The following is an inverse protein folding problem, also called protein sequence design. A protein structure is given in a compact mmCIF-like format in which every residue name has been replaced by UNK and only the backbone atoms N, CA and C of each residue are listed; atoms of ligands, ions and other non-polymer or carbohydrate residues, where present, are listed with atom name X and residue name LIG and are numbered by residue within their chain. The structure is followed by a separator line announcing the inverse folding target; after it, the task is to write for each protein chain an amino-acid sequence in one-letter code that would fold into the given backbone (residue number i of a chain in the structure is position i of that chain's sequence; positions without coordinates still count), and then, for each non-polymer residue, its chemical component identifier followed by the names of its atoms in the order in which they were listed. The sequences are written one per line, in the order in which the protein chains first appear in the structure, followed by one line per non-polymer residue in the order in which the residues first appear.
data_IF_168785601515
#
_entry.id   IF_168785601515
#
_cell.length_a   1.000
_cell.length_b   1.000
_cell.length_c   1.000
_cell.angle_alpha   90.00
_cell.angle_beta   90.00
_cell.angle_gamma   90.00
#
_symmetry.space_group_name_H-M   'P 1'
#
loop_
_entity.id
_entity.type
_entity.pdbx_description
1 polymer ?
#
# COMPACT_ATOMS: atom_id res chain seq x y z
N UNK A 1 -18.10 -4.81 -17.55
CA UNK A 1 -17.98 -4.70 -16.11
C UNK A 1 -18.85 -4.62 -15.32
N UNK A 2 -18.86 -5.17 -14.25
CA UNK A 2 -19.94 -5.67 -13.18
C UNK A 2 -20.04 -3.59 -12.46
N UNK A 3 -21.05 -3.56 -12.80
CA UNK A 3 -21.26 -1.78 -12.24
C UNK A 3 -21.37 -1.94 -10.66
N UNK A 4 -20.26 -2.23 -10.00
CA UNK A 4 -20.15 -2.34 -8.69
C UNK A 4 -20.11 -0.82 -7.93
N UNK A 5 -21.32 -0.62 -7.03
CA UNK A 5 -21.15 0.41 -5.73
C UNK A 5 -20.22 0.04 -4.34
N UNK A 6 -19.56 -0.48 -4.36
CA UNK A 6 -18.85 -1.19 -3.06
C UNK A 6 -18.32 0.29 -2.23
N UNK A 7 -18.14 1.64 -2.51
CA UNK A 7 -17.68 2.62 -2.04
C UNK A 7 -18.46 3.96 -2.06
N UNK A 8 -19.79 3.45 -2.15
CA UNK A 8 -20.41 4.94 -2.69
C UNK A 8 -20.90 5.39 -1.03
N UNK A 9 -20.67 6.53 -1.04
CA UNK A 9 -20.70 7.50 0.46
C UNK A 9 -19.47 6.97 1.27
N UNK A 10 -18.47 6.51 1.04
CA UNK A 10 -17.76 6.19 1.50
C UNK A 10 -16.07 6.89 1.09
N UNK A 11 -15.84 7.54 2.40
CA UNK A 11 -14.13 8.25 2.04
C UNK A 11 -12.28 7.63 2.24
N UNK A 12 -12.28 7.28 1.48
CA UNK A 12 -11.11 6.57 1.39
C UNK A 12 -9.78 7.38 0.91
N UNK A 13 -8.93 6.98 2.03
CA UNK A 13 -7.78 7.40 1.88
C UNK A 13 -6.95 6.39 0.83
N UNK A 14 -5.70 6.93 -0.06
CA UNK A 14 -5.39 6.11 -0.62
C UNK A 14 -3.22 6.69 -0.76
N UNK A 15 -2.71 5.92 -0.31
CA UNK A 15 -1.35 6.46 -0.23
C UNK A 15 -0.10 5.61 -1.12
N UNK A 16 0.53 6.61 -2.12
CA UNK A 16 1.48 6.17 -2.67
C UNK A 16 0.27 6.08 -4.04
N UNK A 17 -0.39 6.87 -4.21
CA UNK A 17 -1.25 7.10 -5.49
C UNK A 17 -1.35 7.53 -6.54
N UNK A 18 0.15 7.88 -6.73
CA UNK A 18 0.69 8.86 -8.23
C UNK A 18 1.15 7.77 -9.22
N UNK A 19 1.29 5.96 -8.96
CA UNK A 19 1.47 4.99 -9.81
C UNK A 19 0.91 3.80 -9.06
N UNK A 20 1.39 2.45 -10.16
CA UNK A 20 1.19 0.89 -9.95
C UNK A 20 0.26 1.16 -8.81
N UNK A 21 -0.09 -0.05 -7.88
CA UNK A 21 -1.05 -0.33 -6.96
C UNK A 21 -1.75 0.79 -7.10
N UNK A 22 -1.18 1.74 -5.82
CA UNK A 22 -1.83 2.82 -5.76
C UNK A 22 -2.71 3.54 -6.00
N UNK A 23 -2.16 3.58 -7.92
CA UNK A 23 -3.27 4.51 -8.55
C UNK A 23 -4.57 3.49 -8.58
N UNK A 24 -4.29 2.49 -9.15
CA UNK A 24 -4.82 1.41 -9.54
C UNK A 24 -6.08 1.49 -8.58
N UNK A 25 -5.90 1.17 -6.99
CA UNK A 25 -6.66 1.64 -6.21
C UNK A 25 -7.47 2.79 -6.40
N UNK A 26 -6.89 4.26 -6.53
CA UNK A 26 -7.43 5.30 -6.80
C UNK A 26 -8.85 5.18 -7.33
N UNK A 27 -8.20 5.22 -8.56
CA UNK A 27 -8.92 4.66 -9.71
C UNK A 27 -9.87 3.86 -9.48
N UNK A 28 -10.00 2.44 -9.25
CA UNK A 28 -10.99 1.99 -8.92
C UNK A 28 -11.75 2.56 -8.07
N UNK A 29 -11.51 2.57 -6.53
CA UNK A 29 -12.45 3.27 -5.91
C UNK A 29 -13.22 4.11 -6.07
N UNK A 30 -12.50 5.46 -6.63
CA UNK A 30 -13.53 6.21 -8.00
C UNK A 30 -14.56 5.83 -8.43
N UNK A 31 -14.42 5.21 -9.19
CA UNK A 31 -15.00 4.35 -10.65
C UNK A 31 -16.53 3.26 -9.73
N UNK A 32 -15.76 3.29 -8.61
CA UNK A 32 -16.67 2.23 -7.90
C UNK A 32 -17.69 3.63 -6.42
N UNK A 33 -17.56 4.34 -6.87
CA UNK A 33 -18.38 5.84 -6.29
C UNK A 33 -18.24 6.17 -4.94
N UNK A 34 -16.93 6.11 -4.84
CA UNK A 34 -15.79 6.30 -3.21
C UNK A 34 -15.46 7.79 -3.64
N UNK A 35 -14.94 8.54 -2.88
CA UNK A 35 -14.38 9.72 -1.89
C UNK A 35 -13.25 9.57 -1.92
N UNK A 36 -12.32 10.27 -2.66
CA UNK A 36 -10.54 9.77 -2.64
C UNK A 36 -10.05 10.75 -2.26
N UNK A 37 -9.24 10.36 -0.90
CA UNK A 37 -7.61 11.01 -0.92
C UNK A 37 -6.89 10.74 -1.14
N UNK A 38 -6.06 11.25 -2.22
CA UNK A 38 -5.19 10.53 -2.87
C UNK A 38 -3.83 11.46 -1.96
N UNK A 39 -3.12 10.57 -1.39
CA UNK A 39 -1.57 10.87 -0.79
C UNK A 39 -0.97 10.40 -1.61
N UNK A 40 0.73 11.16 -2.16
CA UNK A 40 2.06 11.13 -2.31
C UNK A 40 2.23 12.15 -2.45
N UNK A 41 3.93 12.36 -2.45
CA UNK A 41 5.09 12.90 -2.68
C UNK A 41 5.12 13.42 -3.87
N UNK A 42 4.49 12.78 -5.28
CA UNK A 42 4.70 13.13 -6.76
C UNK A 42 3.96 14.28 -6.86
N UNK A 43 3.97 15.00 -7.81
CA UNK A 43 3.22 15.83 -8.39
C UNK A 43 2.66 14.96 -9.58
N UNK A 44 3.07 13.34 -9.99
CA UNK A 44 2.26 12.73 -10.82
C UNK A 44 1.25 12.28 -10.61
N UNK A 45 0.63 12.33 -9.05
CA UNK A 45 -0.71 12.04 -8.28
C UNK A 45 -1.93 13.04 -9.53
N UNK A 46 -1.26 14.11 -9.82
CA UNK A 46 -2.45 15.18 -10.40
C UNK A 46 -3.08 14.79 -11.97
N UNK A 47 -2.33 14.23 -12.15
CA UNK A 47 -2.44 13.38 -13.35
C UNK A 47 -3.51 12.18 -13.27
N UNK A 48 -3.46 11.43 -11.95
CA UNK A 48 -4.70 10.90 -11.62
C UNK A 48 -5.86 11.45 -10.66
N UNK A 49 -5.52 12.43 -10.59
CA UNK A 49 -7.00 13.36 -10.22
C UNK A 49 -7.78 13.64 -11.19
N UNK A 50 -6.62 14.04 -12.26
CA UNK A 50 -7.21 14.15 -13.68
C UNK A 50 -7.89 13.27 -14.71
N UNK A 51 -7.89 12.34 -14.49
CA UNK A 51 -8.45 10.88 -15.10
C UNK A 51 -9.46 10.30 -14.10
N UNK A 52 -9.42 11.08 -13.04
CA UNK A 52 -10.53 10.54 -11.76
C UNK A 52 -11.81 11.60 -12.23
N UNK A 53 -11.58 12.88 -12.42
CA UNK A 53 -12.16 14.10 -12.77
C UNK A 53 -13.03 13.69 -14.21
N UNK A 54 -12.32 13.37 -15.13
CA UNK A 54 -12.77 13.36 -16.57
C UNK A 54 -13.86 11.84 -16.73
N UNK A 55 -14.37 11.25 -15.15
CA UNK A 55 -15.04 9.92 -15.49
C UNK A 55 -16.17 10.05 -14.39
N UNK A 56 -15.95 11.51 -13.83
CA UNK A 56 -16.96 12.38 -13.10
C UNK A 56 -17.15 11.59 -11.87
N UNK A 57 -15.48 10.83 -11.27
CA UNK A 57 -15.14 10.59 -9.80
C UNK A 57 -14.83 11.85 -8.83
N UNK A 58 -15.14 11.86 -7.61
CA UNK A 58 -14.75 12.83 -6.72
C UNK A 58 -13.46 11.88 -6.34
N UNK A 59 -12.42 12.84 -6.33
CA UNK A 59 -10.95 12.89 -5.60
C UNK A 59 -10.71 14.37 -4.88
N UNK A 60 -9.32 14.54 -4.16
CA UNK A 60 -8.36 15.34 -3.62
C UNK A 60 -7.40 14.87 -3.80
N UNK A 61 -6.04 15.93 -3.99
CA UNK A 61 -4.74 15.36 -3.80
C UNK A 61 -3.84 15.85 -2.62
N UNK A 62 -3.13 15.39 -2.00
CA UNK A 62 -2.36 15.90 -1.30
C UNK A 62 -0.89 15.69 -1.22
N UNK A 63 -0.14 16.58 -1.41
CA UNK A 63 1.78 16.35 -1.35
C UNK A 63 1.75 16.04 0.29
N UNK A 64 2.06 15.04 0.59
CA UNK A 64 2.85 14.65 1.94
C UNK A 64 3.91 13.61 1.87
N UNK A 65 4.90 14.05 2.88
CA UNK A 65 5.94 12.91 3.39
C UNK A 65 5.49 12.01 4.24
N UNK A 66 5.28 10.64 3.92
CA UNK A 66 4.54 9.94 4.73
C UNK A 66 5.20 9.10 5.59
N UNK A 67 6.95 9.25 5.20
CA UNK A 67 7.96 8.68 5.83
C UNK A 67 8.03 9.68 7.70
N UNK A 68 7.38 10.70 7.84
CA UNK A 68 7.14 11.34 8.48
C UNK A 68 5.62 11.34 9.43
N UNK A 69 5.71 11.43 10.75
CA UNK A 69 4.02 11.43 11.16
C UNK A 69 3.30 12.95 10.97
N UNK A 70 4.20 13.71 10.86
CA UNK A 70 3.37 15.43 10.17
C UNK A 70 2.66 15.02 9.29
N UNK A 71 3.68 14.58 8.20
CA UNK A 71 2.38 14.42 7.15
C UNK A 71 1.56 12.86 6.92
N UNK A 72 1.76 12.01 7.37
CA UNK A 72 0.40 11.02 7.89
C UNK A 72 -0.45 12.01 8.48
N UNK A 73 -0.10 13.11 9.06
CA UNK A 73 -1.34 13.67 10.62
C UNK A 73 -2.02 14.68 9.16
N UNK A 74 -1.07 15.64 8.15
CA UNK A 74 -2.09 16.10 7.32
C UNK A 74 -2.46 15.56 6.28
N UNK A 75 -2.53 14.58 5.88
CA UNK A 75 -3.08 13.79 4.84
C UNK A 75 -4.59 13.30 6.04
N UNK A 76 -4.38 13.31 7.44
CA UNK A 76 -6.04 12.38 7.77
C UNK A 76 -6.87 14.19 8.03
N UNK A 77 -5.97 15.17 8.20
CA UNK A 77 -6.82 16.63 8.12
C UNK A 77 -7.47 16.75 6.62
N UNK A 78 -6.59 16.69 6.09
CA UNK A 78 -7.32 17.49 4.79
C UNK A 78 -8.53 16.08 4.51
N UNK A 79 -8.09 14.76 5.20
CA UNK A 79 -9.65 14.30 4.71
C UNK A 79 -10.59 15.04 5.34
N UNK A 80 -10.49 15.51 6.69
CA UNK A 80 -11.73 15.58 7.97
C UNK A 80 -12.15 16.94 7.33
N UNK A 81 -11.27 17.81 6.87
CA UNK A 81 -11.77 19.55 6.37
C UNK A 81 -12.44 19.16 4.89
N UNK A 82 -12.30 18.10 4.42
CA UNK A 82 -13.00 18.03 3.01
C UNK A 82 -14.51 16.96 3.00
N UNK A 83 -14.36 16.22 3.31
CA UNK A 83 -15.13 15.21 3.24
C UNK A 83 -15.94 14.89 4.73
N UNK A 84 -15.34 15.47 5.78
CA UNK A 84 -15.62 15.40 7.44
C UNK A 84 -15.75 13.78 8.06
N UNK A 85 -14.86 13.27 7.34
CA UNK A 85 -14.69 11.24 7.83
C UNK A 85 -13.60 10.98 7.17
N UNK A 86 -13.16 9.57 7.80
CA UNK A 86 -12.36 8.76 7.26
C UNK A 86 -12.81 7.44 7.14
N UNK A 87 -13.14 6.50 6.25
CA UNK A 87 -14.60 5.16 6.66
C UNK A 87 -13.47 4.60 6.07
N UNK A 88 -11.89 4.34 5.04
CA UNK A 88 -11.12 3.50 4.83
C UNK A 88 -9.55 3.99 4.63
N UNK A 89 -8.47 3.40 5.31
CA UNK A 89 -7.51 4.03 4.80
C UNK A 89 -6.53 2.67 3.94
N UNK A 90 -6.14 2.86 2.95
CA UNK A 90 -5.26 2.19 2.21
C UNK A 90 -3.47 2.42 2.29
N UNK A 91 -2.88 1.75 3.13
CA UNK A 91 -1.47 1.72 3.15
C UNK A 91 -0.56 0.83 2.04
N UNK A 92 -0.79 2.07 1.25
CA UNK A 92 0.67 1.50 -0.02
C UNK A 92 1.98 1.88 -0.44
N UNK A 93 2.28 2.57 0.36
CA UNK A 93 3.80 3.21 0.37
C UNK A 93 4.71 2.26 1.00
N UNK A 94 5.40 2.38 0.03
CA UNK A 94 6.48 1.01 0.46
C UNK A 94 7.35 0.70 -0.97
N UNK A 95 8.37 -0.44 -0.51
CA UNK A 95 8.68 -1.17 -1.80
C UNK A 95 10.56 -0.80 -1.45
N UNK A 96 11.46 -1.74 -1.66
CA UNK A 96 12.52 -1.97 -1.66
C UNK A 96 13.63 -0.91 -2.53
N UNK A 97 14.15 -0.40 -1.79
CA UNK A 97 15.02 0.50 -2.50
C UNK A 97 16.28 0.06 -3.35
N UNK A 98 16.86 -1.25 -2.60
CA UNK A 98 18.29 -2.06 -3.08
C UNK A 98 18.04 -3.52 -2.85
N UNK A 99 18.57 -4.29 -4.21
CA UNK A 99 18.39 -5.41 -4.23
C UNK A 99 19.77 -5.90 -4.34
N UNK A 100 20.42 -6.57 -3.04
CA UNK A 100 21.58 -6.59 -2.93
C UNK A 100 21.86 -7.60 -2.09
N UNK A 101 22.92 -8.56 -1.12
CA UNK A 101 23.19 -9.07 0.12
C UNK A 101 23.13 -8.38 1.03
N UNK A 102 22.76 -9.05 1.99
CA UNK A 102 22.50 -8.21 3.44
C UNK A 102 23.74 -7.60 3.76
N UNK A 103 24.75 -8.13 3.51
CA UNK A 103 26.11 -7.78 4.09
C UNK A 103 26.73 -6.43 3.47
N UNK A 104 26.48 -6.03 2.46
CA UNK A 104 26.48 -5.49 1.51
C UNK A 104 25.73 -3.65 1.78
N UNK A 105 24.79 -4.03 2.55
CA UNK A 105 23.92 -2.74 3.03
C UNK A 105 24.58 -1.61 4.20
N UNK A 106 25.15 -0.47 3.82
CA UNK A 106 25.22 0.64 4.67
C UNK A 106 24.58 0.54 5.57
N UNK A 107 24.56 1.33 6.97
CA UNK A 107 23.72 1.38 8.08
C UNK A 107 22.32 2.29 7.57
N UNK A 108 23.24 3.49 6.95
CA UNK A 108 22.33 4.26 5.95
C UNK A 108 21.48 4.04 5.28
N UNK A 109 21.61 2.77 4.26
CA UNK A 109 20.74 1.79 3.59
C UNK A 109 19.47 1.19 4.72
N UNK A 110 20.01 0.99 5.44
CA UNK A 110 18.85 -0.35 6.35
C UNK A 110 18.15 0.78 6.82
N UNK A 111 18.22 2.52 7.33
CA UNK A 111 17.32 3.00 7.82
C UNK A 111 16.73 3.65 6.97
N UNK A 112 17.42 3.74 5.66
CA UNK A 112 16.05 4.29 4.59
C UNK A 112 15.21 3.17 4.33
N UNK A 113 15.70 1.91 3.94
CA UNK A 113 14.39 0.83 3.66
C UNK A 113 13.57 0.84 4.34
N UNK A 114 13.65 1.05 5.86
CA UNK A 114 12.66 1.11 7.28
C UNK A 114 11.80 2.13 7.30
N UNK A 115 12.49 3.55 6.99
CA UNK A 115 11.60 4.61 6.71
C UNK A 115 10.96 4.88 5.74
N UNK A 116 11.31 3.89 4.52
CA UNK A 116 10.38 3.45 2.83
C UNK A 116 9.09 3.32 3.47
N UNK A 117 9.36 1.89 4.01
CA UNK A 117 8.77 0.42 3.73
C UNK A 117 7.63 0.23 5.04
N UNK A 118 8.36 0.93 6.46
CA UNK A 118 7.65 0.39 7.40
C UNK A 118 6.89 1.53 8.05
N UNK A 119 7.68 2.81 8.46
CA UNK A 119 6.97 3.77 9.36
C UNK A 119 5.97 4.94 8.45
N UNK A 120 5.71 5.02 6.72
CA UNK A 120 4.58 5.25 6.23
C UNK A 120 3.29 5.01 6.72
N UNK A 121 3.45 3.06 6.57
CA UNK A 121 2.05 2.78 7.59
C UNK A 121 2.20 2.83 8.83
N UNK A 122 3.00 2.41 9.61
CA UNK A 122 2.77 3.37 11.37
C UNK A 122 2.22 4.27 11.34
N UNK A 123 2.74 5.58 10.88
CA UNK A 123 2.17 6.80 10.92
C UNK A 123 0.66 6.91 10.59
N UNK A 124 0.49 6.71 9.34
CA UNK A 124 -0.68 6.62 8.61
C UNK A 124 -1.66 5.74 9.60
N UNK A 125 -1.92 4.63 10.20
CA UNK A 125 -2.30 3.94 11.24
C UNK A 125 -2.74 4.94 12.48
N UNK A 126 -1.78 5.22 13.26
CA UNK A 126 -1.62 5.93 14.10
C UNK A 126 -2.43 7.26 14.12
N UNK A 127 -2.07 7.99 12.65
CA UNK A 127 -2.93 9.33 12.56
C UNK A 127 -4.51 8.93 11.82
N UNK A 128 -5.33 8.19 11.37
CA UNK A 128 -6.27 7.54 11.10
C UNK A 128 -7.10 7.00 12.34
N UNK A 129 -6.79 6.46 13.51
CA UNK A 129 -7.14 5.92 14.75
C UNK A 129 -7.95 6.29 15.15
N UNK A 130 -7.97 7.82 15.65
CA UNK A 130 -8.39 8.63 16.51
C UNK A 130 -9.74 9.26 15.79
N UNK A 131 -9.74 9.31 14.37
CA UNK A 131 -10.98 9.68 13.84
C UNK A 131 -11.92 8.21 13.83
N UNK A 132 -11.33 7.12 13.40
CA UNK A 132 -11.64 5.70 13.35
C UNK A 132 -12.55 5.44 14.58
N UNK A 133 -11.93 5.63 15.46
CA UNK A 133 -12.53 5.41 16.96
C UNK A 133 -13.56 5.93 17.47
N UNK A 134 -13.33 7.21 17.02
CA UNK A 134 -14.91 8.22 17.32
C UNK A 134 -15.88 7.57 16.46
N UNK A 135 -15.78 7.11 15.66
CA UNK A 135 -16.76 6.64 14.62
C UNK A 135 -17.15 5.75 14.64
N UNK A 136 -16.85 4.56 15.81
CA UNK A 136 -16.97 3.42 16.08
C UNK A 136 -16.81 2.69 14.60
N UNK A 137 -16.64 2.89 13.77
CA UNK A 137 -16.21 2.33 12.07
C UNK A 137 -14.98 2.71 11.62
N UNK A 138 -13.65 1.54 11.02
CA UNK A 138 -13.30 1.94 10.09
C UNK A 138 -12.79 1.17 9.42
N UNK A 139 -12.22 0.67 7.98
CA UNK A 139 -10.96 -0.40 7.73
C UNK A 139 -9.84 -0.02 7.50
N UNK A 140 -8.74 -0.65 7.09
CA UNK A 140 -7.67 -0.71 7.39
C UNK A 140 -6.63 -1.41 6.54
N UNK A 141 -6.16 -1.42 5.39
CA UNK A 141 -6.08 -2.54 4.75
C UNK A 141 -4.58 -1.80 4.02
N UNK A 142 -3.52 -2.47 4.72
CA UNK A 142 -1.73 -2.60 4.78
C UNK A 142 -1.51 -3.55 3.37
N UNK A 143 -0.77 -2.88 2.20
CA UNK A 143 0.04 -3.33 1.42
C UNK A 143 1.23 -3.93 2.00
N UNK A 144 1.10 -5.38 2.58
CA UNK A 144 2.33 -6.16 2.27
C UNK A 144 3.05 -6.50 1.49
N UNK A 145 4.00 -8.10 1.67
CA UNK A 145 4.90 -8.20 0.63
C UNK A 145 5.02 -9.54 1.03
N UNK A 146 5.18 -10.78 -0.06
CA UNK A 146 5.25 -12.00 -0.11
C UNK A 146 6.76 -12.29 0.51
N UNK A 147 7.72 -11.34 0.26
CA UNK A 147 8.81 -11.34 0.44
C UNK A 147 9.50 -11.25 1.55
N UNK A 148 8.65 -11.62 2.79
CA UNK A 148 8.99 -11.69 3.98
C UNK A 148 10.04 -13.12 4.45
N UNK A 149 10.31 -13.55 3.40
CA UNK A 149 11.52 -14.34 2.88
C UNK A 149 12.54 -14.41 1.63
N UNK A 150 12.72 -12.75 1.25
CA UNK A 150 13.18 -12.99 0.11
C UNK A 150 14.56 -12.86 -0.31
N UNK A 151 15.39 -13.15 -0.69
CA UNK A 151 17.01 -13.13 -0.95
C UNK A 151 16.28 -11.31 -1.16
N UNK A 152 18.04 -10.65 -0.94
CA UNK A 152 18.45 -9.64 -1.36
C UNK A 152 18.01 -8.23 -1.60
N UNK A 153 17.36 -8.49 -0.08
CA UNK A 153 16.20 -7.36 0.25
C UNK A 153 16.08 -7.40 1.55
N UNK A 154 16.64 -8.03 2.20
CA UNK A 154 16.27 -7.95 4.14
C UNK A 154 15.81 -7.15 4.98
N UNK A 155 16.16 -5.80 4.42
CA UNK A 155 16.11 -4.59 5.37
C UNK A 155 14.30 -4.01 4.68
N UNK A 156 13.89 -4.49 3.98
CA UNK A 156 12.90 -4.45 3.25
C UNK A 156 11.96 -5.08 3.73
N UNK A 157 12.26 -7.65 3.93
CA UNK A 157 11.44 -8.42 4.55
C UNK A 157 11.28 -7.94 5.72
N UNK A 158 12.35 -7.56 6.19
CA UNK A 158 12.18 -7.21 8.10
C UNK A 158 10.96 -5.84 8.22
N UNK A 159 10.89 -4.76 7.39
CA UNK A 159 9.93 -4.17 7.19
C UNK A 159 8.12 -4.54 7.04
N UNK A 160 8.29 -5.79 6.23
CA UNK A 160 6.96 -6.05 5.71
C UNK A 160 6.77 -7.20 6.67
N UNK A 161 7.54 -7.67 7.05
CA UNK A 161 7.21 -8.57 8.78
C UNK A 161 6.65 -8.10 9.83
N UNK A 162 7.53 -6.64 9.67
CA UNK A 162 6.46 -5.63 10.80
C UNK A 162 5.20 -5.15 10.36
N UNK A 163 4.76 -4.77 9.23
CA UNK A 163 3.46 -5.09 8.63
C UNK A 163 2.57 -5.36 9.11
N UNK A 164 3.18 -6.81 9.14
CA UNK A 164 2.18 -8.03 9.08
C UNK A 164 2.01 -7.99 10.85
N UNK A 165 2.89 -8.45 11.34
CA UNK A 165 2.93 -7.97 13.25
C UNK A 165 1.74 -6.95 13.37
N UNK A 166 1.84 -5.60 12.34
CA UNK A 166 1.21 -4.08 12.75
C UNK A 166 -0.44 -4.27 12.81
N UNK A 167 -0.49 -5.55 11.38
CA UNK A 167 -1.78 -5.56 10.69
C UNK A 167 -2.69 -6.62 12.32
N UNK A 168 -1.77 -7.40 12.54
CA UNK A 168 -2.40 -8.52 13.47
C UNK A 168 -2.95 -7.95 15.22
N UNK A 169 -1.85 -6.64 15.47
CA UNK A 169 -1.87 -6.55 16.90
C UNK A 169 -2.77 -5.21 16.72
N UNK A 170 -3.57 -4.22 15.92
CA UNK A 170 -4.48 -3.39 15.61
C UNK A 170 -5.62 -4.16 15.20
N UNK A 171 -6.00 -5.04 14.78
CA UNK A 171 -6.60 -5.43 14.54
C UNK A 171 -7.57 -6.28 15.91
N UNK A 172 -6.60 -6.92 16.71
CA UNK A 172 -7.06 -7.17 17.88
C UNK A 172 -7.12 -6.23 19.08
N UNK A 173 -6.15 -4.93 18.98
CA UNK A 173 -6.63 -3.71 19.55
C UNK A 173 -8.24 -3.23 20.18
N UNK A 174 -8.55 -3.01 17.95
CA UNK A 174 -9.49 -2.28 17.62
C UNK A 174 -10.76 -3.18 17.23
N UNK A 175 -10.57 -4.16 17.32
CA UNK A 175 -12.31 -5.00 16.72
C UNK A 175 -13.17 -4.48 17.43
N UNK A 176 -13.13 -4.10 18.74
CA UNK A 176 -14.11 -3.64 19.93
C UNK A 176 -14.91 -2.14 19.18
N UNK A 177 -13.71 -1.48 18.49
CA UNK A 177 -14.47 0.02 18.27
C UNK A 177 -14.73 -0.47 16.67
N UNK A 178 -15.24 -1.07 16.40
CA UNK A 178 -15.58 -1.68 14.86
C UNK A 178 -14.93 -1.16 13.64
N UNK A 179 -13.65 -1.50 14.17
CA UNK A 179 -12.38 -1.26 13.04
C UNK A 179 -11.96 -2.59 12.51
N UNK A 180 -11.83 -2.93 11.16
CA UNK A 180 -10.85 -4.06 11.05
C UNK A 180 -9.40 -3.67 10.53
N UNK A 181 -8.92 -4.61 10.43
CA UNK A 181 -7.59 -4.43 9.80
C UNK A 181 -7.20 -5.62 9.10
N UNK A 182 -6.54 -5.64 8.08
CA UNK A 182 -6.04 -6.54 6.85
C UNK A 182 -4.78 -6.43 5.74
N UNK A 183 -3.98 -7.31 5.34
CA UNK A 183 -3.23 -6.74 5.20
C UNK A 183 -3.03 -7.66 3.80
N UNK A 184 -3.11 -7.38 2.56
CA UNK A 184 -2.04 -8.40 1.21
C UNK A 184 -0.87 -8.03 1.28
N UNK A 185 -0.39 -9.69 1.23
CA UNK A 185 0.95 -9.82 0.74
C UNK A 185 0.61 -9.64 -0.53
N UNK A 186 1.72 -8.86 -1.57
CA UNK A 186 1.44 -8.87 -2.88
C UNK A 186 2.62 -9.02 -3.22
N UNK A 187 2.53 -10.24 -4.53
CA UNK A 187 3.50 -10.93 -5.13
C UNK A 187 4.15 -9.86 -6.19
N UNK A 188 5.16 -10.56 -7.11
CA UNK A 188 5.77 -9.82 -7.92
C UNK A 188 4.37 -9.60 -9.19
N UNK A 189 4.48 -8.29 -9.70
CA UNK A 189 3.44 -7.45 -10.04
C UNK A 189 4.00 -7.07 -11.05
N UNK A 190 3.64 -7.28 -12.54
CA UNK A 190 3.82 -6.68 -13.66
C UNK A 190 3.30 -5.23 -13.89
N UNK A 191 4.45 -4.21 -13.89
CA UNK A 191 4.15 -3.00 -14.07
C UNK A 191 4.71 -2.08 -14.89
N UNK A 192 3.97 -1.47 -15.47
CA UNK A 192 5.10 0.19 -15.99
C UNK A 192 6.17 0.41 -15.41
N UNK A 193 6.91 0.84 -16.71
CA UNK A 193 8.48 1.33 -15.37
C UNK A 193 7.95 2.72 -14.92
N UNK A 194 8.58 3.23 -13.53
CA UNK A 194 8.22 3.36 -12.80
C UNK A 194 8.72 5.19 -13.39
N UNK A 195 7.77 6.26 -13.31
CA UNK A 195 8.10 7.78 -13.49
C UNK A 195 8.78 8.06 -12.40
N UNK A 196 8.85 7.48 -11.19
CA UNK A 196 9.35 8.12 -9.96
C UNK A 196 10.31 6.97 -9.67
N UNK A 197 11.23 6.82 -9.55
CA UNK A 197 12.05 5.66 -9.32
C UNK A 197 12.43 5.50 -7.73
N UNK A 198 12.72 4.42 -7.23
CA UNK A 198 12.74 4.36 -5.41
C UNK A 198 14.10 4.75 -5.50
N UNK A 199 15.28 4.18 -6.12
CA UNK A 199 16.94 4.76 -6.41
C UNK A 199 16.86 5.59 -7.77
N UNK A 200 17.81 6.15 -7.69
CA UNK A 200 17.77 7.13 -8.40
C UNK A 200 18.91 7.22 -9.35
N UNK A 201 20.25 6.53 -8.73
CA UNK A 201 21.48 6.05 -8.86
C UNK A 201 21.00 5.07 -9.94
N UNK A 202 21.95 5.05 -11.38
CA UNK A 202 22.71 3.74 -11.82
C UNK A 202 23.04 2.41 -11.12
N UNK A 203 22.27 1.42 -11.59
CA UNK A 203 22.47 0.89 -11.27
C UNK A 203 24.25 0.13 -11.64
N UNK A 204 24.90 -0.48 -10.86
CA UNK A 204 26.15 -1.41 -10.95
C UNK A 204 25.95 -2.85 -11.74
N UNK A 205 27.01 -3.44 -11.94
CA UNK A 205 26.99 -5.01 -12.69
C UNK A 205 26.06 -6.09 -11.21
N UNK A 206 26.76 -5.37 -10.60
CA UNK A 206 26.67 -6.49 -9.56
C UNK A 206 24.86 -6.53 -8.95
N UNK A 207 24.55 -4.97 -8.59
CA UNK A 207 23.19 -4.82 -8.40
C UNK A 207 22.23 -5.61 -9.80
N UNK A 208 22.56 -4.94 -10.68
CA UNK A 208 21.84 -6.04 -12.01
C UNK A 208 21.86 -7.31 -12.05
N UNK A 209 22.96 -8.21 -11.15
CA UNK A 209 22.94 -9.60 -11.17
C UNK A 209 22.06 -9.76 -9.76
N UNK A 210 22.19 -9.28 -8.88
CA UNK A 210 21.25 -9.24 -7.86
C UNK A 210 19.78 -8.95 -7.62
N UNK A 211 19.34 -8.30 -8.46
CA UNK A 211 18.12 -7.73 -9.40
C UNK A 211 17.49 -8.67 -9.97
N UNK A 212 18.68 -9.71 -10.59
CA UNK A 212 17.82 -10.59 -11.58
C UNK A 212 17.73 -11.85 -11.11
N UNK A 213 18.29 -12.24 -9.61
CA UNK A 213 18.44 -12.92 -8.74
C UNK A 213 16.68 -13.14 -7.66
N UNK A 214 16.49 -12.09 -7.68
CA UNK A 214 15.04 -11.80 -7.14
C UNK A 214 14.22 -12.12 -7.46
N UNK A 215 13.88 -11.48 -8.95
CA UNK A 215 12.96 -11.78 -9.90
C UNK A 215 13.17 -13.43 -10.54
N UNK A 216 14.52 -13.85 -10.65
CA UNK A 216 14.49 -15.81 -10.85
C UNK A 216 14.09 -16.03 -9.55
N UNK A 217 13.73 -15.65 -8.32
CA UNK A 217 13.56 -16.25 -7.09
C UNK A 217 11.84 -16.31 -7.53
N UNK A 218 12.01 -15.09 -7.33
CA UNK A 218 10.00 -15.10 -7.88
C UNK A 218 9.43 -15.71 -8.36
N UNK A 219 9.65 -15.90 -9.89
CA UNK A 219 9.21 -16.48 -10.70
C UNK A 219 9.35 -18.28 -10.36
N UNK A 220 10.23 -18.79 -9.53
CA UNK A 220 10.71 -20.04 -9.51
C UNK A 220 9.54 -20.63 -8.27
N UNK A 221 9.05 -19.54 -7.01
CA UNK A 221 8.48 -19.74 -5.96
C UNK A 221 6.76 -19.27 -6.28
N UNK A 222 6.78 -18.79 -7.67
CA UNK A 222 5.31 -18.58 -8.58
C UNK A 222 4.93 -19.87 -8.96
N UNK A 223 3.79 -20.28 -8.48
CA UNK A 223 2.84 -21.68 -9.02
C UNK A 223 2.18 -21.69 -9.98
N UNK A 224 2.14 -20.74 -10.08
CA UNK A 224 0.91 -19.67 -11.53
C UNK A 224 1.99 -19.41 -12.46
N UNK A 225 3.40 -19.49 -12.38
CA UNK A 225 5.16 -19.47 -13.08
C UNK A 225 4.89 -17.83 -13.69
N UNK A 226 4.07 -17.02 -13.21
CA UNK A 226 3.63 -15.46 -13.91
C UNK A 226 4.25 -14.35 -12.81
N UNK A 227 4.36 -13.26 -12.98
CA UNK A 227 3.95 -12.48 -12.13
C UNK A 227 2.15 -11.88 -12.04
N UNK A 228 1.88 -11.45 -11.48
CA UNK A 228 0.37 -11.08 -11.21
C UNK A 228 0.47 -10.06 -11.99
N UNK A 229 -0.74 -8.94 -12.38
CA UNK A 229 -1.27 -7.87 -12.82
C UNK A 229 -1.50 -6.69 -11.40
N UNK A 230 -1.56 -5.37 -12.02
CA UNK A 230 -1.66 -4.26 -11.08
C UNK A 230 -3.33 -4.84 -10.87
N UNK A 231 -3.83 -5.14 -11.37
CA UNK A 231 -5.46 -5.31 -11.36
C UNK A 231 -6.00 -6.66 -10.74
N UNK A 232 -4.81 -7.59 -10.26
CA UNK A 232 -5.22 -8.92 -9.68
C UNK A 232 -4.93 -8.41 -8.19
N UNK A 233 -3.93 -7.30 -8.15
CA UNK A 233 -3.38 -6.76 -6.84
C UNK A 233 -4.46 -5.61 -5.99
N UNK A 234 -5.43 -5.10 -6.97
CA UNK A 234 -6.39 -4.10 -6.80
C UNK A 234 -7.16 -4.82 -6.65
N UNK A 235 -8.12 -5.64 -7.14
CA UNK A 235 -8.88 -6.72 -6.67
C UNK A 235 -9.18 -7.31 -5.30
N UNK A 236 -7.59 -7.82 -4.92
CA UNK A 236 -7.67 -8.01 -3.30
C UNK A 236 -7.84 -6.92 -2.32
N UNK A 237 -7.09 -6.10 -2.29
CA UNK A 237 -7.42 -5.08 -2.35
C UNK A 237 -8.31 -4.04 -1.89
N UNK A 238 -9.34 -3.95 -2.66
CA UNK A 238 -10.33 -3.25 -2.78
C UNK A 238 -12.03 -4.72 -2.24
N UNK A 239 -11.16 -5.78 -2.46
CA UNK A 239 -11.96 -6.86 -1.15
C UNK A 239 -11.88 -6.33 0.15
N UNK A 240 -11.03 -6.81 0.83
CA UNK A 240 -10.49 -6.45 2.23
C UNK A 240 -11.40 -4.73 2.77
N UNK A 241 -10.66 -3.73 1.59
CA UNK A 241 -11.64 -2.40 1.57
C UNK A 241 -13.07 -2.45 1.88
N UNK A 242 -13.62 -3.46 1.52
CA UNK A 242 -15.34 -3.09 1.33
C UNK A 242 -15.89 -4.04 2.47
N UNK A 243 -17.25 -4.01 2.10
CA UNK A 243 -18.26 -4.83 3.43
C UNK A 243 -18.26 -6.05 2.64
N UNK A 244 -17.94 -6.95 1.66
CA UNK A 244 -17.90 -7.80 1.01
C UNK A 244 -16.89 -8.78 1.74
N UNK A 245 -15.72 -8.02 3.00
CA UNK A 245 -15.02 -8.81 3.86
C UNK A 245 -15.20 -8.85 5.48
N UNK A 246 -16.58 -8.25 5.56
CA UNK A 246 -17.15 -7.58 7.15
C UNK A 246 -16.87 -8.28 7.78
N UNK A 247 -16.49 -9.84 7.83
CA UNK A 247 -16.13 -10.73 9.27
C UNK A 247 -14.53 -11.00 8.94
N UNK A 248 -13.97 -10.03 8.33
CA UNK A 248 -12.28 -10.25 7.95
C UNK A 248 -11.60 -9.28 9.01
N UNK A 249 -10.72 -9.67 9.78
CA UNK A 249 -9.57 -8.93 10.32
C UNK A 249 -8.49 -9.50 11.23
N UNK A 250 -7.06 -8.93 11.20
CA UNK A 250 -6.12 -9.77 11.29
C UNK A 250 -5.30 -10.35 10.69
N UNK A 251 -6.30 -10.66 9.34
CA UNK A 251 -6.00 -11.81 8.25
C UNK A 251 -4.46 -10.42 7.66
N UNK A 252 -3.28 -11.30 6.95
CA UNK A 252 -2.38 -11.11 5.88
C UNK A 252 -2.52 -12.01 4.66
N UNK A 253 -3.03 -11.80 3.51
CA UNK A 253 -4.05 -12.64 2.36
C UNK A 253 -2.88 -12.33 1.40
N UNK A 254 -1.69 -13.16 0.81
CA UNK A 254 -1.19 -13.46 0.05
C UNK A 254 -1.69 -13.86 -1.43
N UNK A 255 -1.17 -12.46 -2.52
CA UNK A 255 -1.96 -12.62 -3.50
C UNK A 255 -0.59 -12.53 -4.06
N UNK A 256 -0.05 -13.85 -4.24
CA UNK A 256 1.80 -14.01 -4.91
C UNK A 256 1.35 -15.35 -5.98
N UNK A 257 0.32 -15.61 -6.61
CA UNK A 257 0.22 -16.63 -7.59
C UNK A 257 0.45 -18.28 -6.83
N UNK A 258 0.48 -18.36 -5.63
CA UNK A 258 0.88 -20.31 -5.00
C UNK A 258 1.83 -19.43 -3.62
N UNK A 259 2.92 -18.29 -4.05
CA UNK A 259 3.99 -17.91 -3.10
C UNK A 259 3.21 -17.46 -2.31
N UNK A 260 3.57 -17.88 -0.78
CA UNK A 260 2.74 -17.68 0.37
C UNK A 260 3.85 -16.78 1.64
N UNK A 261 5.11 -16.65 0.83
CA UNK A 261 6.30 -15.76 1.69
C UNK A 261 7.23 -16.56 2.73
#
# INVERSE_FOLDING_TARGET
MSNRQRFTDKVVIVTGSAQGIGRGVALQVAAEGGQVIMADRSEYVEEVLTEIQCTGGDAVTINADLETYAGAQAVVVKAIEHYGRVDVLINNVGGAIWMKPFEEFSEEEIIKEVNRSLFPTLWCCRAVLPTMIKQQSGVIVNVSSIATRGINRIPYSASKGGVNALTASLAFEHAKNGIRVNAVATGGTEAPPRKVPRNANPLSQNEKNWMQQVVDQTKDRTFMGRYGTIQEQVNAILFLASDEASYMTGSVIPVGGGDQG
#
